data_IF_080885635438
#
_entry.id   IF_080885635438
#
_cell.length_a   1.000
_cell.length_b   1.000
_cell.length_c   1.000
_cell.angle_alpha   90.00
_cell.angle_beta   90.00
_cell.angle_gamma   90.00
#
_symmetry.space_group_name_H-M   'P 1'
#
loop_
_entity.id
_entity.type
_entity.pdbx_description
1 polymer ?
#
# COMPACT_ATOMS: atom_id res chain seq x y z
N UNK A 1 -13.73 6.59 21.39
CA UNK A 1 -12.57 7.07 20.51
C UNK A 1 -12.00 5.58 20.40
N UNK A 2 -13.25 4.74 20.39
CA UNK A 2 -12.13 3.03 20.57
C UNK A 2 -12.10 2.59 19.12
N UNK A 3 -10.55 2.01 19.10
CA UNK A 3 -10.43 1.11 18.48
C UNK A 3 -10.03 1.21 16.91
N UNK A 4 -9.94 2.23 16.32
CA UNK A 4 -9.25 2.35 15.13
C UNK A 4 -8.01 1.50 14.78
N UNK A 5 -7.12 0.99 15.67
CA UNK A 5 -6.21 0.29 14.83
C UNK A 5 -6.27 -1.15 15.07
N UNK A 6 -7.21 -1.72 15.25
CA UNK A 6 -7.85 -3.16 14.85
C UNK A 6 -8.81 -3.16 13.20
N UNK A 7 -8.87 -1.97 12.63
CA UNK A 7 -9.33 -2.20 11.21
C UNK A 7 -8.48 -2.03 10.24
N UNK A 8 -7.40 -1.87 10.70
CA UNK A 8 -6.32 -2.03 9.15
C UNK A 8 -5.95 -3.30 9.11
N UNK A 9 -6.17 -3.56 7.82
CA UNK A 9 -5.68 -4.66 7.44
C UNK A 9 -4.54 -5.70 7.58
N UNK A 10 -3.89 -4.46 7.78
CA UNK A 10 -2.09 -5.15 8.67
C UNK A 10 -2.40 -5.88 9.15
N UNK A 11 -3.16 -4.86 10.37
CA UNK A 11 -3.06 -6.09 12.00
C UNK A 11 -3.81 -6.91 11.89
N UNK A 12 -4.69 -7.24 10.87
CA UNK A 12 -5.13 -8.24 10.94
C UNK A 12 -4.21 -9.68 10.61
N UNK A 13 -3.48 -9.77 9.77
CA UNK A 13 -2.67 -10.49 8.93
C UNK A 13 -0.76 -10.33 9.72
N UNK A 14 -0.80 -9.64 9.94
CA UNK A 14 0.48 -9.20 10.77
C UNK A 14 0.66 -9.14 12.38
N UNK A 15 0.96 -10.30 12.97
CA UNK A 15 0.77 -10.14 14.27
C UNK A 15 1.89 -9.38 15.71
N UNK A 16 2.10 -9.27 16.57
CA UNK A 16 2.53 -7.60 17.05
C UNK A 16 4.24 -8.28 17.22
N UNK A 17 5.21 -8.37 16.22
CA UNK A 17 6.44 -8.46 16.51
C UNK A 17 7.16 -7.30 16.48
N UNK A 18 8.17 -6.81 16.00
CA UNK A 18 9.25 -5.83 15.80
C UNK A 18 8.42 -4.27 15.14
N UNK A 19 7.84 -3.92 15.75
CA UNK A 19 7.20 -2.66 14.93
C UNK A 19 7.90 -1.76 13.71
N UNK A 20 9.47 -1.41 13.88
CA UNK A 20 10.75 -1.12 13.03
C UNK A 20 10.33 -2.44 12.37
N UNK A 21 11.16 -3.57 12.20
CA UNK A 21 11.02 -4.45 11.08
C UNK A 21 9.95 -4.47 10.26
N UNK A 22 8.92 -3.87 10.74
CA UNK A 22 7.38 -4.70 10.11
C UNK A 22 7.62 -3.13 9.60
N UNK A 23 7.80 -2.25 9.80
CA UNK A 23 7.45 -0.58 9.07
C UNK A 23 8.48 -0.69 7.73
N UNK A 24 9.76 -1.09 7.98
CA UNK A 24 10.61 -1.09 7.12
C UNK A 24 9.87 -2.02 5.90
N UNK A 25 9.43 -3.29 6.25
CA UNK A 25 9.28 -4.48 4.91
C UNK A 25 8.29 -4.25 4.11
N UNK A 26 7.28 -3.18 5.19
CA UNK A 26 6.24 -2.69 4.40
C UNK A 26 6.16 -1.11 3.38
N UNK A 27 7.27 -0.66 3.63
CA UNK A 27 7.97 0.46 3.00
C UNK A 27 8.31 -0.21 1.84
N UNK A 28 9.43 -1.09 1.54
CA UNK A 28 10.23 -1.65 0.91
C UNK A 28 9.16 -2.49 -0.17
N UNK A 29 7.86 -3.55 0.60
CA UNK A 29 7.37 -3.71 -0.29
C UNK A 29 6.26 -2.95 -1.03
N UNK A 30 5.85 -1.94 -0.33
CA UNK A 30 4.94 -0.99 -1.27
C UNK A 30 5.69 0.18 -2.16
N UNK A 31 6.78 0.07 -2.07
CA UNK A 31 7.76 0.56 -3.13
C UNK A 31 7.99 -0.32 -4.42
N UNK A 32 7.92 -1.38 -4.55
CA UNK A 32 8.42 -2.16 -4.99
C UNK A 32 6.77 -2.57 -6.14
N UNK A 33 6.38 -2.62 -5.17
CA UNK A 33 4.60 -2.94 -5.67
C UNK A 33 4.08 -1.09 -6.48
N UNK A 34 4.73 -0.63 -5.77
CA UNK A 34 4.53 0.75 -7.23
C UNK A 34 4.90 0.65 -7.99
N UNK A 35 6.34 0.36 -8.06
CA UNK A 35 7.57 0.48 -9.22
C UNK A 35 7.12 -0.85 -10.17
N UNK A 36 6.60 -2.09 -9.93
CA UNK A 36 6.07 -3.32 -10.84
C UNK A 36 4.74 -2.30 -11.89
N UNK A 37 4.15 -1.54 -10.39
CA UNK A 37 2.29 -1.26 -10.89
C UNK A 37 2.78 0.38 -12.40
N UNK A 38 3.63 0.98 -11.78
CA UNK A 38 4.18 1.76 -13.23
C UNK A 38 4.42 1.18 -14.19
N UNK A 39 5.39 0.20 -14.44
CA UNK A 39 5.66 -0.58 -15.57
C UNK A 39 4.24 -0.73 -16.49
N UNK A 40 3.19 -1.06 -15.66
CA UNK A 40 1.99 -1.91 -16.47
C UNK A 40 1.70 -0.58 -17.22
N UNK A 41 1.36 0.10 -18.36
CA UNK A 41 0.84 1.25 -18.61
C UNK A 41 -0.09 0.47 -19.66
N UNK A 42 -1.55 1.09 -20.00
CA UNK A 42 -2.22 0.79 -21.29
C UNK A 42 -1.75 1.98 -22.19
N UNK A 43 -1.42 1.19 -23.15
CA UNK A 43 -1.10 2.61 -24.14
C UNK A 43 -2.66 3.26 -24.53
N UNK A 44 -2.99 4.05 -24.03
CA UNK A 44 -4.09 5.18 -24.27
C UNK A 44 -3.57 6.28 -25.13
N UNK A 45 -4.56 7.20 -25.98
CA UNK A 45 -4.26 8.22 -26.49
C UNK A 45 -5.05 9.38 -26.02
N UNK A 46 -4.95 10.16 -25.61
CA UNK A 46 -3.65 10.84 -25.42
C UNK A 46 -2.33 11.26 -24.83
N UNK A 47 -3.12 10.27 -23.76
CA UNK A 47 -2.08 10.01 -22.27
C UNK A 47 -2.31 8.92 -22.04
N UNK A 48 -1.19 7.68 -21.79
CA UNK A 48 -0.96 6.42 -21.41
C UNK A 48 -1.15 6.67 -19.95
N UNK A 49 -2.44 5.36 -19.55
CA UNK A 49 -2.76 5.54 -18.17
C UNK A 49 -2.16 4.18 -17.70
N UNK A 50 -1.38 4.53 -16.35
CA UNK A 50 -1.03 3.14 -15.44
C UNK A 50 -1.61 2.74 -14.33
N UNK A 51 -1.15 1.16 -14.01
CA UNK A 51 -2.26 0.93 -13.27
C UNK A 51 -1.92 1.57 -11.73
N UNK A 52 -1.14 2.31 -11.67
CA UNK A 52 -0.22 2.86 -10.45
C UNK A 52 -1.12 3.57 -9.05
N UNK A 53 -2.65 4.33 -9.83
CA UNK A 53 -3.52 4.65 -8.96
C UNK A 53 -4.68 4.18 -8.29
N UNK A 54 -4.50 2.69 -8.96
CA UNK A 54 -5.15 1.21 -7.98
C UNK A 54 -3.99 0.90 -7.43
N UNK A 55 -3.11 1.01 -7.16
CA UNK A 55 -2.20 0.05 -6.35
C UNK A 55 -1.69 1.73 -5.17
N UNK A 56 -1.85 2.61 -5.79
CA UNK A 56 -1.81 3.88 -4.48
C UNK A 56 -3.12 3.96 -3.61
N UNK A 57 -4.38 3.60 -4.47
CA UNK A 57 -5.76 3.33 -3.45
C UNK A 57 -5.42 2.04 -3.00
N UNK A 58 -5.06 0.67 -3.04
CA UNK A 58 -5.09 -0.45 -2.54
C UNK A 58 -4.32 0.03 -1.25
N UNK A 59 -2.68 0.48 -1.04
CA UNK A 59 -1.81 0.75 -0.45
C UNK A 59 -2.97 1.71 0.92
N UNK A 60 -3.29 2.79 0.37
CA UNK A 60 -4.31 3.66 2.03
C UNK A 60 -4.80 2.74 2.41
N UNK A 61 -5.88 2.02 1.85
CA UNK A 61 -6.84 0.98 2.10
C UNK A 61 -6.06 0.02 3.20
N UNK A 62 -4.89 -0.57 2.66
CA UNK A 62 -4.21 -1.82 3.04
C UNK A 62 -3.66 -1.32 5.03
N UNK A 63 -2.98 0.04 4.44
CA UNK A 63 -2.08 0.76 5.70
C UNK A 63 -3.19 1.58 6.89
N UNK A 64 -4.22 2.43 5.94
CA UNK A 64 -5.24 2.79 6.77
C UNK A 64 -4.75 4.33 6.57
N UNK A 65 -5.33 5.19 7.13
CA UNK A 65 -4.98 6.84 6.94
C UNK A 65 -3.76 7.37 7.82
N UNK A 66 -3.73 6.40 8.57
CA UNK A 66 -2.56 6.65 9.87
C UNK A 66 -1.06 6.26 9.27
N UNK A 67 -1.29 4.94 8.25
CA UNK A 67 0.43 4.79 7.72
C UNK A 67 0.44 4.81 6.31
N UNK A 68 -0.49 5.48 5.68
CA UNK A 68 -0.65 5.62 4.29
C UNK A 68 -0.30 7.01 3.83
#
# INVERSE_FOLDING_TARGET
>A
MLQASRLVLIDAILDKGDSLFRTLFLVLAGSILITVSAKIQVPFYPVPMTLQTLVVLLIGVAFGWRMG
#
